data_IF_796796330297
#
_entry.id   IF_796796330297
#
_cell.length_a   1.000
_cell.length_b   1.000
_cell.length_c   1.000
_cell.angle_alpha   90.00
_cell.angle_beta   90.00
_cell.angle_gamma   90.00
#
_symmetry.space_group_name_H-M   'P 1'
#
loop_
_entity.id
_entity.type
_entity.pdbx_description
1 polymer ?
#
# COMPACT_ATOMS: atom_id res chain seq x y z
N UNK A 1 -18.27 -0.44 8.22
CA UNK A 1 -17.24 -0.20 7.37
C UNK A 1 -16.29 -1.08 7.39
N UNK A 2 -15.95 -2.36 7.45
CA UNK A 2 -15.35 -3.29 7.79
C UNK A 2 -14.37 -3.15 6.88
N UNK A 3 -14.18 -2.75 5.12
CA UNK A 3 -13.01 -2.56 4.38
C UNK A 3 -12.36 -1.21 5.00
N UNK A 4 -13.27 -0.42 5.25
CA UNK A 4 -12.32 0.78 5.63
C UNK A 4 -11.73 0.56 6.52
N UNK A 5 -11.69 0.36 7.69
CA UNK A 5 -10.93 -0.41 9.23
C UNK A 5 -9.84 -1.03 8.70
N UNK A 6 -10.04 -2.09 7.79
CA UNK A 6 -8.70 -2.72 7.51
C UNK A 6 -8.26 -1.81 6.63
N UNK A 7 -8.42 -1.10 5.53
CA UNK A 7 -7.62 -0.02 4.81
C UNK A 7 -6.75 0.91 5.66
N UNK A 8 -7.24 1.32 6.57
CA UNK A 8 -6.94 2.47 7.73
C UNK A 8 -5.43 1.76 8.23
N UNK A 9 -5.91 0.34 8.94
CA UNK A 9 -4.64 -0.25 9.34
C UNK A 9 -3.35 -1.00 8.40
N UNK A 10 -3.91 -0.89 7.39
CA UNK A 10 -3.09 -1.33 5.88
C UNK A 10 -1.92 -0.19 5.66
N UNK A 11 -2.87 1.36 5.98
CA UNK A 11 -2.46 2.62 5.95
C UNK A 11 -1.23 3.06 6.99
N UNK A 12 -1.69 2.50 8.17
CA UNK A 12 -0.97 3.08 9.45
C UNK A 12 0.17 1.58 9.19
N UNK A 13 0.28 0.35 9.28
CA UNK A 13 1.02 -0.24 8.81
C UNK A 13 2.10 -0.12 7.22
N UNK A 14 1.31 0.54 6.62
CA UNK A 14 2.07 1.09 5.42
C UNK A 14 3.35 2.13 6.03
N UNK A 15 2.66 3.29 7.04
CA UNK A 15 3.49 4.38 7.34
C UNK A 15 5.03 3.95 8.31
N UNK A 16 4.59 2.48 8.90
CA UNK A 16 5.99 2.28 9.82
C UNK A 16 6.69 1.28 9.09
N UNK A 17 6.94 1.40 7.80
CA UNK A 17 7.46 0.74 6.68
C UNK A 17 7.60 0.73 5.35
N UNK A 18 6.76 -0.31 5.19
CA UNK A 18 6.62 -0.77 4.00
C UNK A 18 5.00 -1.76 3.41
N UNK A 19 4.73 -2.28 2.06
CA UNK A 19 3.88 -3.10 1.48
C UNK A 19 3.93 -4.27 2.89
N UNK A 20 5.04 -4.77 2.71
CA UNK A 20 4.95 -5.92 3.73
C UNK A 20 4.68 -5.48 5.12
N UNK A 21 4.42 -4.64 6.09
CA UNK A 21 4.31 -4.48 7.12
C UNK A 21 2.88 -3.61 6.92
N UNK A 22 2.39 -2.88 6.14
CA UNK A 22 0.90 -2.54 5.63
C UNK A 22 -0.34 -4.09 5.48
N UNK A 23 0.61 -5.22 4.61
CA UNK A 23 0.00 -6.60 4.73
C UNK A 23 -0.15 -7.08 6.35
N UNK A 24 0.90 -6.86 7.09
CA UNK A 24 0.86 -7.52 8.55
C UNK A 24 -0.06 -6.92 9.44
N UNK A 25 -0.38 -5.79 9.17
CA UNK A 25 -1.64 -4.93 10.30
C UNK A 25 -2.96 -5.55 9.71
N UNK A 26 -2.93 -5.35 8.51
CA UNK A 26 -4.04 -6.06 7.63
C UNK A 26 -5.13 -7.18 8.50
N UNK A 27 -3.71 -8.03 8.24
CA UNK A 27 -3.58 -9.72 9.29
C UNK A 27 -3.99 -9.70 9.96
N UNK A 28 -3.46 -8.85 11.26
CA UNK A 28 -3.55 -8.66 12.17
C UNK A 28 -5.02 -8.54 12.34
N UNK A 29 -5.73 -7.95 11.56
CA UNK A 29 -7.31 -7.12 12.01
C UNK A 29 -7.66 -8.58 11.45
N UNK A 30 -7.50 -8.86 10.27
CA UNK A 30 -8.91 -10.09 9.35
C UNK A 30 -8.95 -11.67 10.21
N UNK A 31 -7.66 -11.56 11.17
CA UNK A 31 -7.63 -12.90 11.65
C UNK A 31 -8.70 -12.80 12.79
N UNK A 32 -8.77 -11.91 13.53
CA UNK A 32 -9.60 -12.07 14.38
C UNK A 32 -11.16 -11.23 14.03
N UNK A 33 -11.32 -10.63 12.95
CA UNK A 33 -12.72 -10.08 12.09
C UNK A 33 -13.23 -10.58 11.09
N UNK A 34 -12.35 -11.95 10.61
CA UNK A 34 -12.84 -12.30 9.12
C UNK A 34 -11.72 -11.26 7.91
N UNK A 35 -11.93 -11.69 6.90
CA UNK A 35 -11.35 -11.83 5.96
C UNK A 35 -11.40 -10.37 4.94
N UNK A 36 -11.09 -9.53 4.09
CA UNK A 36 -11.16 -7.82 3.54
C UNK A 36 -10.71 -8.39 2.37
N UNK A 37 -11.04 -8.65 0.86
CA UNK A 37 -10.64 -8.79 -0.52
C UNK A 37 -10.20 -7.55 -0.71
N UNK A 38 -11.20 -6.52 -0.49
CA UNK A 38 -11.00 -5.18 -1.03
C UNK A 38 -9.50 -4.52 -0.61
N UNK A 39 -9.67 -3.93 0.86
CA UNK A 39 -8.69 -3.50 1.57
C UNK A 39 -7.15 -4.32 0.73
N UNK A 40 -7.24 -6.35 0.62
CA UNK A 40 -5.55 -6.28 0.32
C UNK A 40 -5.44 -6.80 -0.96
N UNK A 41 -6.55 -5.82 -2.11
CA UNK A 41 -5.97 -5.64 -3.64
C UNK A 41 -5.36 -4.00 -3.30
N UNK A 42 -6.06 -3.31 -2.72
CA UNK A 42 -6.25 -1.90 -2.60
C UNK A 42 -4.59 -1.65 -2.10
N UNK A 43 -4.41 -2.44 -1.28
CA UNK A 43 -3.07 -1.71 -0.12
C UNK A 43 -1.99 -1.78 -1.18
N UNK A 44 -1.78 -3.63 -1.80
CA UNK A 44 -0.43 -3.16 -2.62
C UNK A 44 -0.55 -2.59 -3.99
N UNK A 45 -1.47 -2.42 -4.77
CA UNK A 45 -1.72 -1.93 -6.06
C UNK A 45 -0.92 -0.46 -6.04
N UNK A 46 -1.45 0.46 -4.39
CA UNK A 46 -1.67 1.39 -4.07
C UNK A 46 0.02 1.51 -3.56
N UNK A 47 0.40 0.77 -2.90
CA UNK A 47 1.53 1.05 -1.42
C UNK A 47 2.88 1.01 -2.81
N UNK A 48 2.31 -0.55 -3.79
CA UNK A 48 4.44 -0.73 -4.73
C UNK A 48 3.77 -0.96 -5.93
N UNK A 49 3.03 -1.03 -6.25
CA UNK A 49 2.58 -0.87 -8.29
C UNK A 49 3.04 0.32 -8.59
N UNK A 50 1.93 1.33 -8.24
CA UNK A 50 1.74 2.72 -8.48
C UNK A 50 2.96 3.63 -7.95
N UNK A 51 3.41 3.02 -6.89
CA UNK A 51 4.66 4.06 -6.51
C UNK A 51 5.62 3.56 -7.86
N UNK A 52 6.10 2.48 -8.04
CA UNK A 52 7.04 2.21 -8.58
C UNK A 52 6.75 2.74 -10.72
N UNK A 53 5.81 3.06 -10.86
CA UNK A 53 5.46 3.45 -11.98
C UNK A 53 5.41 5.12 -11.99
N UNK A 54 5.07 6.10 -10.98
CA UNK A 54 5.30 7.18 -10.86
C UNK A 54 6.92 7.39 -10.29
N UNK A 55 7.69 6.36 -9.73
CA UNK A 55 9.02 6.87 -9.09
C UNK A 55 9.82 6.76 -10.99
N UNK A 56 9.45 5.49 -11.57
CA UNK A 56 10.02 5.27 -12.67
C UNK A 56 9.85 6.46 -13.91
N UNK A 57 8.27 7.12 -14.11
CA UNK A 57 8.40 8.39 -14.63
C UNK A 57 9.13 9.58 -14.26
N UNK A 58 9.04 9.92 -12.65
CA UNK A 58 8.90 11.10 -12.07
C UNK A 58 10.93 11.10 -12.73
N UNK A 59 11.80 9.99 -11.72
CA UNK A 59 13.33 9.58 -12.55
C UNK A 59 13.98 10.34 -13.91
N UNK A 60 12.69 9.48 -15.27
CA UNK A 60 12.66 9.44 -16.57
C UNK A 60 12.90 11.53 -16.90
N UNK A 61 12.40 11.99 -16.07
CA UNK A 61 11.60 13.47 -16.50
C UNK A 61 12.67 14.15 -16.00
N UNK A 62 13.35 14.14 -14.44
CA UNK A 62 14.16 14.59 -14.01
C UNK A 62 15.46 14.79 -15.23
N UNK A 63 15.88 13.00 -15.30
CA UNK A 63 16.93 13.01 -15.90
C UNK A 63 17.20 13.68 -17.35
N UNK A 64 15.84 13.74 -18.08
CA UNK A 64 15.70 14.58 -19.17
C UNK A 64 15.63 15.94 -18.90
N UNK A 65 15.60 16.50 -17.67
CA UNK A 65 15.18 18.04 -17.55
C UNK A 65 16.91 18.46 -17.47
N UNK A 66 17.68 17.67 -16.35
CA UNK A 66 19.18 18.05 -16.44
C UNK A 66 20.00 17.64 -17.40
N UNK A 67 19.61 16.44 -17.83
CA UNK A 67 20.86 16.27 -19.02
C UNK A 67 20.66 17.11 -21.01
#
# INVERSE_FOLDING_TARGET
>A
NYDAAVLAAGHCGFGMGATPTAVANMQAITNMYGPSHKAFLIVPLCGAFFVDLINATVIQLILKFFA
#
